data_IF_643179263692
#
_entry.id   IF_643179263692
#
_cell.length_a   1.000
_cell.length_b   1.000
_cell.length_c   1.000
_cell.angle_alpha   90.00
_cell.angle_beta   90.00
_cell.angle_gamma   90.00
#
_symmetry.space_group_name_H-M   'P 1'
#
loop_
_entity.id
_entity.type
_entity.pdbx_description
1 polymer ?
#
# COMPACT_ATOMS: atom_id res chain seq x y z
N UNK A 1 -44.24 -6.84 -16.43
CA UNK A 1 -42.66 -7.57 -17.90
C UNK A 1 -41.91 -8.11 -16.90
N UNK A 2 -42.14 -9.01 -15.44
CA UNK A 2 -41.51 -9.60 -14.68
C UNK A 2 -41.28 -11.27 -14.73
N UNK A 3 -41.47 -11.74 -15.91
CA UNK A 3 -41.22 -12.75 -15.81
C UNK A 3 -40.12 -13.21 -17.02
N UNK A 4 -39.72 -12.87 -17.22
CA UNK A 4 -37.93 -12.55 -18.74
C UNK A 4 -37.02 -12.57 -17.59
N UNK A 5 -36.59 -11.42 -16.71
CA UNK A 5 -35.92 -10.95 -15.46
C UNK A 5 -35.77 -12.30 -14.66
N UNK A 6 -36.85 -13.26 -13.99
CA UNK A 6 -36.38 -14.59 -13.18
C UNK A 6 -36.16 -15.42 -13.87
N UNK A 7 -36.49 -15.61 -15.07
CA UNK A 7 -35.44 -16.73 -15.65
C UNK A 7 -34.68 -16.36 -16.14
N UNK A 8 -34.10 -15.41 -16.87
CA UNK A 8 -33.09 -15.05 -17.11
C UNK A 8 -31.82 -15.67 -16.15
N UNK A 9 -32.50 -15.31 -14.28
CA UNK A 9 -31.20 -15.34 -13.45
C UNK A 9 -31.12 -16.91 -13.14
N UNK A 10 -32.08 -17.52 -13.63
CA UNK A 10 -32.52 -19.13 -13.38
C UNK A 10 -31.56 -20.27 -14.54
N UNK A 11 -31.53 -19.70 -15.56
CA UNK A 11 -30.77 -20.22 -16.79
C UNK A 11 -29.24 -19.64 -16.83
N UNK A 12 -29.18 -18.00 -16.49
CA UNK A 12 -27.57 -17.92 -16.44
C UNK A 12 -26.83 -18.38 -15.18
N UNK A 13 -27.46 -18.81 -14.35
CA UNK A 13 -27.05 -19.56 -13.29
C UNK A 13 -26.92 -21.24 -13.16
N UNK A 14 -27.45 -21.70 -14.31
CA UNK A 14 -27.64 -23.08 -15.24
C UNK A 14 -26.54 -23.65 -15.89
N UNK A 15 -26.31 -22.47 -16.98
CA UNK A 15 -25.53 -22.19 -18.14
C UNK A 15 -24.13 -21.77 -17.15
N UNK A 16 -23.27 -21.37 -16.16
CA UNK A 16 -22.80 -21.06 -15.22
C UNK A 16 -21.98 -22.35 -14.89
N UNK A 17 -23.16 -23.06 -14.09
CA UNK A 17 -22.72 -24.66 -13.53
C UNK A 17 -22.38 -25.74 -14.67
N UNK A 18 -22.82 -25.61 -16.28
CA UNK A 18 -22.72 -26.38 -16.89
C UNK A 18 -21.33 -26.16 -17.93
N UNK A 19 -20.88 -25.01 -18.06
CA UNK A 19 -19.48 -24.38 -18.94
C UNK A 19 -18.51 -24.44 -18.62
N UNK A 20 -18.01 -24.77 -17.15
CA UNK A 20 -16.94 -25.09 -16.00
C UNK A 20 -16.96 -26.41 -15.95
N UNK A 21 -15.81 -27.62 -16.64
CA UNK A 21 -15.83 -29.06 -15.93
C UNK A 21 -14.54 -28.80 -14.88
N UNK A 22 -15.02 -27.87 -13.60
CA UNK A 22 -14.27 -27.81 -12.22
C UNK A 22 -15.41 -28.21 -11.40
N UNK A 23 -14.98 -29.37 -10.78
CA UNK A 23 -15.80 -29.81 -9.78
C UNK A 23 -15.38 -28.85 -8.19
N UNK A 24 -16.32 -27.65 -8.26
CA UNK A 24 -16.30 -26.90 -7.00
C UNK A 24 -16.74 -27.70 -5.75
N UNK A 25 -17.14 -28.48 -5.61
CA UNK A 25 -18.10 -29.18 -4.63
C UNK A 25 -17.23 -29.81 -3.51
N UNK A 26 -15.91 -30.45 -4.16
CA UNK A 26 -14.66 -30.97 -3.58
C UNK A 26 -13.83 -30.25 -2.79
N UNK A 27 -14.11 -28.45 -2.65
CA UNK A 27 -13.37 -27.78 -2.15
C UNK A 27 -13.61 -27.22 -1.05
N UNK A 28 -12.87 -27.87 -0.24
CA UNK A 28 -13.39 -27.42 1.57
C UNK A 28 -12.83 -25.91 1.88
N UNK A 29 -14.04 -25.64 2.28
CA UNK A 29 -13.89 -24.07 2.35
C UNK A 29 -13.58 -24.02 3.61
N UNK A 30 -12.52 -23.52 4.49
CA UNK A 30 -12.67 -23.36 5.88
C UNK A 30 -13.66 -22.48 6.33
N UNK A 31 -15.02 -22.66 6.85
CA UNK A 31 -15.92 -22.13 7.57
C UNK A 31 -15.54 -20.92 7.86
N UNK A 32 -14.19 -20.64 8.52
CA UNK A 32 -13.74 -19.78 9.39
C UNK A 32 -12.41 -19.46 9.09
N UNK A 33 -12.43 -17.87 8.51
CA UNK A 33 -11.10 -17.27 8.78
C UNK A 33 -11.84 -16.73 10.13
N UNK A 34 -10.87 -16.59 10.96
CA UNK A 34 -11.20 -16.76 12.07
C UNK A 34 -10.75 -15.68 12.14
N UNK A 35 -11.75 -14.25 13.08
CA UNK A 35 -11.27 -12.52 13.32
C UNK A 35 -9.54 -12.61 13.53
N UNK A 36 -9.43 -13.29 14.73
CA UNK A 36 -7.90 -13.37 14.57
C UNK A 36 -6.88 -13.48 14.04
N UNK A 37 -7.21 -14.26 13.26
CA UNK A 37 -6.02 -14.92 11.99
C UNK A 37 -6.49 -14.26 10.37
N UNK A 38 -7.76 -12.66 10.56
CA UNK A 38 -7.17 -12.04 10.17
C UNK A 38 -6.65 -10.68 10.40
N UNK A 39 -7.03 -10.53 12.11
CA UNK A 39 -5.81 -9.52 12.66
C UNK A 39 -4.71 -9.65 12.55
N UNK A 40 -4.32 -11.25 12.76
CA UNK A 40 -2.81 -11.19 12.82
C UNK A 40 -1.99 -11.18 11.30
N UNK A 41 -2.99 -11.06 10.39
CA UNK A 41 -2.83 -10.61 8.95
C UNK A 41 -2.59 -9.05 8.75
N UNK A 42 -3.11 -8.82 9.36
CA UNK A 42 -2.86 -7.10 9.47
C UNK A 42 -2.13 -6.41 10.13
N UNK A 43 -2.02 -6.95 11.60
CA UNK A 43 -0.89 -6.93 12.28
C UNK A 43 0.36 -7.50 11.75
N UNK A 44 0.77 -8.05 10.99
CA UNK A 44 1.95 -8.28 9.96
C UNK A 44 2.46 -7.53 9.26
N UNK A 45 3.29 -6.70 9.91
CA UNK A 45 4.28 -5.43 9.29
C UNK A 45 5.11 -6.01 8.29
N UNK A 46 4.51 -5.73 7.08
CA UNK A 46 5.88 -5.88 6.14
C UNK A 46 7.16 -5.20 6.19
N UNK A 47 8.18 -5.49 6.75
CA UNK A 47 9.88 -4.93 6.48
C UNK A 47 10.09 -4.33 4.88
N UNK A 48 9.78 -4.78 4.13
CA UNK A 48 9.80 -4.62 2.63
C UNK A 48 9.15 -3.34 2.84
N UNK A 49 8.21 -3.26 3.05
CA UNK A 49 7.07 -1.85 2.71
C UNK A 49 7.50 -0.67 3.76
N UNK A 50 8.44 -1.21 4.62
CA UNK A 50 9.02 0.51 5.77
C UNK A 50 7.94 1.05 6.38
N UNK A 51 8.39 2.35 7.35
CA UNK A 51 7.74 3.13 7.87
C UNK A 51 7.04 3.76 6.94
N UNK A 52 5.39 4.03 6.85
CA UNK A 52 4.53 4.92 6.27
C UNK A 52 4.88 6.14 6.75
N UNK A 53 5.75 7.17 5.68
CA UNK A 53 5.52 8.65 6.19
C UNK A 53 4.29 9.33 6.20
N UNK A 54 3.37 9.67 7.25
CA UNK A 54 2.58 10.82 7.54
C UNK A 54 2.90 12.31 7.07
N UNK A 55 2.24 12.52 5.81
CA UNK A 55 2.85 14.40 6.17
C UNK A 55 1.63 15.24 6.43
N UNK A 56 0.93 14.56 7.80
CA UNK A 56 0.43 15.86 7.92
C UNK A 56 0.69 15.30 10.15
N UNK A 57 1.97 14.85 10.11
CA UNK A 57 2.16 14.58 11.89
C UNK A 57 2.93 15.95 11.90
N UNK A 58 2.89 15.94 12.99
CA UNK A 58 3.77 17.59 13.42
C UNK A 58 5.37 17.03 13.37
N UNK A 59 5.68 17.40 13.03
CA UNK A 59 7.35 17.72 12.96
C UNK A 59 8.19 17.41 14.27
N UNK A 60 8.79 16.69 14.40
CA UNK A 60 9.44 16.72 15.83
C UNK A 60 10.74 17.16 15.82
N UNK A 61 11.37 18.41 14.61
CA UNK A 61 12.11 18.76 14.05
C UNK A 61 13.92 18.18 14.32
N UNK A 62 13.63 17.14 14.33
CA UNK A 62 14.71 16.08 13.92
C UNK A 62 14.68 15.10 12.71
N UNK A 63 13.49 15.59 12.10
CA UNK A 63 13.58 14.33 10.86
C UNK A 63 14.75 15.50 9.97
N UNK A 64 15.08 14.27 8.66
CA UNK A 64 15.85 14.81 7.79
C UNK A 64 15.21 15.62 6.85
N UNK A 65 15.78 17.27 6.69
CA UNK A 65 15.51 17.97 6.28
C UNK A 65 14.30 18.92 6.86
N UNK A 66 14.40 18.66 7.93
CA UNK A 66 13.74 19.92 9.13
C UNK A 66 14.23 21.18 9.03
N UNK A 67 13.14 22.27 9.45
CA UNK A 67 14.09 23.41 9.39
C UNK A 67 13.48 23.88 10.74
N UNK A 68 14.77 24.15 11.12
CA UNK A 68 14.53 24.97 12.77
C UNK A 68 14.35 26.13 12.75
N UNK A 69 13.60 27.24 14.25
CA UNK A 69 13.15 28.77 14.09
C UNK A 69 14.19 29.39 13.64
N UNK A 70 15.40 29.02 13.57
CA UNK A 70 16.51 29.75 13.80
C UNK A 70 16.72 29.82 11.64
N UNK A 71 16.49 29.35 11.37
CA UNK A 71 16.37 28.83 9.90
C UNK A 71 17.41 27.73 9.11
N UNK A 72 17.97 26.66 10.05
CA UNK A 72 18.79 26.10 10.25
C UNK A 72 18.26 24.43 9.92
N UNK A 73 19.00 23.71 8.85
CA UNK A 73 18.86 22.48 8.62
C UNK A 73 19.55 21.29 9.61
N UNK A 74 19.46 20.63 10.24
CA UNK A 74 20.15 19.66 11.37
C UNK A 74 20.96 19.05 10.34
N UNK A 75 20.65 18.06 9.18
CA UNK A 75 21.56 17.15 8.67
C UNK A 75 21.34 18.10 6.97
N UNK A 76 22.66 18.42 6.64
CA UNK A 76 22.96 19.00 5.22
C UNK A 76 22.88 18.40 4.38
N UNK A 77 21.66 18.64 2.96
CA UNK A 77 21.73 17.96 1.93
C UNK A 77 23.24 17.88 1.27
N UNK A 78 22.96 16.72 0.01
CA UNK A 78 24.21 16.74 -0.11
C UNK A 78 24.30 17.70 -1.47
N UNK A 79 26.07 17.64 -1.62
CA UNK A 79 26.12 19.11 -2.57
C UNK A 79 26.12 18.94 -4.03
N UNK A 80 25.48 19.40 -4.69
CA UNK A 80 25.83 19.26 -6.66
C UNK A 80 26.67 19.68 -6.94
N UNK A 81 26.91 18.45 -7.97
CA UNK A 81 28.45 19.00 -8.73
C UNK A 81 28.85 20.31 -9.30
N UNK A 82 27.22 21.23 -9.38
CA UNK A 82 27.25 22.31 -9.85
C UNK A 82 27.99 23.41 -8.39
N UNK A 83 27.77 22.98 -7.16
CA UNK A 83 27.91 23.65 -5.99
C UNK A 83 29.36 23.53 -5.52
N UNK A 84 29.74 22.06 -6.16
CA UNK A 84 31.19 21.53 -5.91
C UNK A 84 32.36 21.99 -6.10
N UNK A 85 32.00 22.45 -7.67
CA UNK A 85 32.70 23.25 -8.46
C UNK A 85 32.44 24.60 -8.46
N UNK A 86 31.96 25.29 -8.40
CA UNK A 86 31.75 26.41 -7.73
C UNK A 86 32.49 26.86 -6.72
N UNK A 87 32.84 25.74 -6.07
CA UNK A 87 33.90 26.43 -4.13
C UNK A 87 34.60 25.72 -4.78
N UNK A 88 34.97 24.67 -5.15
CA UNK A 88 36.76 24.48 -5.95
C UNK A 88 37.63 25.82 -6.62
N UNK A 89 36.59 26.30 -7.28
CA UNK A 89 37.15 27.75 -7.82
C UNK A 89 37.39 29.09 -6.73
N UNK A 90 36.93 28.33 -5.79
CA UNK A 90 37.66 29.66 -4.92
C UNK A 90 38.60 29.73 -3.76
N UNK A 91 39.09 28.69 -3.77
CA UNK A 91 40.20 27.95 -3.28
C UNK A 91 41.57 28.13 -4.05
N UNK A 92 41.85 28.97 -4.95
CA UNK A 92 42.12 29.32 -6.40
C UNK A 92 42.87 30.60 -5.97
#
# INVERSE_FOLDING_TARGET
MDGDERDDRIIREKEFRRSIDIDIGDIEVPEERSEERREELASAVDEALGEMFDPFKKPDGTEAGAIQEDGTVPVAPERDIVTEIAAEGERG
#
